data_IF_717219846652
#
_entry.id   IF_717219846652
#
_cell.length_a   1.000
_cell.length_b   1.000
_cell.length_c   1.000
_cell.angle_alpha   90.00
_cell.angle_beta   90.00
_cell.angle_gamma   90.00
#
_symmetry.space_group_name_H-M   'P 1'
#
loop_
_entity.id
_entity.type
_entity.pdbx_description
1 polymer ?
#
# COMPACT_ATOMS: atom_id res chain seq x y z
N UNK A 1 6.56 -16.46 -19.32
CA UNK A 1 6.83 -15.03 -19.61
C UNK A 1 5.92 -14.37 -18.80
N UNK A 2 4.44 -14.10 -19.78
CA UNK A 2 3.73 -12.98 -19.02
C UNK A 2 2.54 -13.84 -17.33
N UNK A 3 2.67 -14.96 -17.47
CA UNK A 3 2.23 -15.66 -16.24
C UNK A 3 3.07 -15.62 -15.10
N UNK A 4 4.18 -15.25 -15.24
CA UNK A 4 5.45 -15.01 -13.97
C UNK A 4 4.99 -13.60 -13.66
N UNK A 5 5.26 -12.69 -15.15
CA UNK A 5 5.13 -11.56 -14.51
C UNK A 5 3.26 -10.87 -13.66
N UNK A 6 2.47 -11.46 -14.00
CA UNK A 6 1.32 -11.70 -13.48
C UNK A 6 1.57 -12.02 -12.27
N UNK A 7 1.89 -13.25 -12.06
CA UNK A 7 2.24 -13.83 -10.59
C UNK A 7 3.16 -12.72 -9.62
N UNK A 8 4.16 -12.17 -10.38
CA UNK A 8 4.67 -11.27 -9.84
C UNK A 8 4.08 -9.90 -9.04
N UNK A 9 3.42 -9.55 -10.37
CA UNK A 9 2.55 -8.33 -9.99
C UNK A 9 1.49 -8.53 -8.61
N UNK A 10 0.85 -9.53 -8.52
CA UNK A 10 -0.07 -10.40 -7.13
C UNK A 10 0.58 -10.45 -6.32
N UNK A 11 2.23 -10.70 -6.16
CA UNK A 11 3.28 -11.10 -4.91
C UNK A 11 3.26 -9.52 -4.69
N UNK A 12 3.81 -8.67 -5.30
CA UNK A 12 3.75 -7.26 -4.84
C UNK A 12 2.38 -6.77 -4.45
N UNK A 13 1.62 -6.64 -5.01
CA UNK A 13 -0.06 -6.01 -4.32
C UNK A 13 -0.02 -7.10 -2.93
N UNK A 14 0.00 -8.22 -2.62
CA UNK A 14 -0.02 -8.56 -1.17
C UNK A 14 1.14 -8.43 -0.40
N UNK A 15 2.29 -7.49 -0.58
CA UNK A 15 3.06 -6.43 0.10
C UNK A 15 2.55 -5.68 0.72
N UNK A 16 1.66 -5.15 0.02
CA UNK A 16 1.10 -3.53 0.87
C UNK A 16 0.76 -3.47 1.78
N UNK A 17 -0.42 -4.47 1.61
CA UNK A 17 -1.28 -4.77 3.65
C UNK A 17 -0.20 -5.14 4.35
N UNK A 18 0.83 -5.46 4.14
CA UNK A 18 2.13 -5.29 5.01
C UNK A 18 2.69 -4.61 5.15
N UNK A 19 3.37 -3.99 4.60
CA UNK A 19 3.85 -1.97 4.83
C UNK A 19 2.90 -1.48 5.80
N UNK A 20 1.54 -1.43 5.31
CA UNK A 20 0.89 -0.96 5.63
C UNK A 20 0.45 -1.25 7.63
N UNK A 21 0.64 -2.72 7.60
CA UNK A 21 0.49 -3.24 8.85
C UNK A 21 1.17 -3.35 9.61
N UNK A 22 2.65 -2.70 9.43
CA UNK A 22 3.85 -3.10 10.30
C UNK A 22 3.92 -1.24 10.48
N UNK A 23 3.46 -0.48 9.83
CA UNK A 23 3.16 1.82 9.79
C UNK A 23 1.72 1.94 10.54
N UNK A 24 1.13 0.98 10.56
CA UNK A 24 -0.45 1.57 11.33
C UNK A 24 -1.16 0.61 11.69
N UNK A 25 -1.91 1.05 13.08
CA UNK A 25 -2.65 0.04 13.72
C UNK A 25 -3.66 -0.40 12.93
N UNK A 26 -4.63 -1.61 13.37
CA UNK A 26 -5.82 -2.06 12.70
C UNK A 26 -6.52 -0.88 11.90
N UNK A 27 -7.33 -1.18 10.83
CA UNK A 27 -8.30 0.11 10.16
C UNK A 27 -9.70 0.03 11.57
N UNK A 28 -10.34 -0.99 12.22
CA UNK A 28 -10.95 -0.89 13.39
C UNK A 28 -10.29 -0.32 14.17
N UNK A 29 -9.08 -0.41 14.80
CA UNK A 29 -8.69 0.69 15.72
C UNK A 29 -8.69 2.28 14.94
N UNK A 30 -8.21 2.19 13.59
CA UNK A 30 -8.30 3.45 13.35
C UNK A 30 -9.81 4.32 13.08
N UNK A 31 -10.65 3.76 12.74
CA UNK A 31 -11.91 4.06 13.09
C UNK A 31 -12.39 4.56 13.96
N UNK A 32 -12.07 3.93 15.08
CA UNK A 32 -12.56 3.81 16.66
C UNK A 32 -11.67 5.18 17.09
N UNK A 33 -10.61 5.62 16.87
CA UNK A 33 -10.06 6.71 17.38
C UNK A 33 -9.52 7.57 16.13
N UNK A 34 -10.16 8.51 15.29
CA UNK A 34 -9.94 9.11 13.92
C UNK A 34 -9.07 10.15 14.19
N UNK A 35 -8.55 10.68 15.31
CA UNK A 35 -7.82 11.77 15.82
C UNK A 35 -6.74 11.85 16.03
N UNK A 36 -6.04 10.42 16.37
CA UNK A 36 -5.25 10.44 16.73
C UNK A 36 -4.01 10.66 15.71
N UNK A 37 -3.14 11.88 16.26
CA UNK A 37 -2.26 12.56 15.54
C UNK A 37 -0.87 12.05 14.97
N UNK A 38 -0.12 10.99 15.23
CA UNK A 38 0.34 10.38 14.58
C UNK A 38 -0.57 9.14 13.47
N UNK A 39 -1.31 9.04 13.08
CA UNK A 39 -1.72 8.34 12.04
C UNK A 39 -1.59 8.82 10.73
N UNK A 40 -1.76 10.05 10.50
CA UNK A 40 -1.86 10.83 9.22
C UNK A 40 0.24 10.73 9.02
N UNK A 41 1.05 10.67 9.60
CA UNK A 41 2.43 10.85 9.42
C UNK A 41 2.88 9.46 9.16
N UNK A 42 2.08 8.57 9.80
CA UNK A 42 2.76 7.07 9.55
C UNK A 42 2.37 6.60 8.04
N UNK A 43 0.55 7.15 8.02
CA UNK A 43 -0.24 6.87 6.68
C UNK A 43 0.89 7.23 5.77
N UNK A 44 0.74 8.92 5.40
CA UNK A 44 1.73 9.19 4.59
C UNK A 44 2.89 8.29 4.59
N UNK A 45 4.08 8.29 5.30
CA UNK A 45 5.01 7.26 5.27
C UNK A 45 4.90 6.01 4.70
N UNK A 46 3.87 4.90 5.03
CA UNK A 46 3.88 3.82 4.88
C UNK A 46 3.32 3.77 3.20
N UNK A 47 2.30 4.78 3.09
CA UNK A 47 2.43 4.92 1.78
C UNK A 47 3.38 5.19 0.28
N UNK A 48 4.70 6.06 1.24
CA UNK A 48 5.54 6.61 0.30
C UNK A 48 6.64 5.26 0.34
N UNK A 49 6.49 5.09 1.44
CA UNK A 49 7.68 3.25 1.07
C UNK A 49 7.19 2.43 0.57
N UNK A 50 5.46 1.86 0.36
CA UNK A 50 4.69 0.63 -0.82
C UNK A 50 5.21 1.80 -2.16
N UNK A 51 5.10 2.88 -2.51
CA UNK A 51 5.16 3.54 -3.52
C UNK A 51 6.75 3.20 -4.03
N UNK A 52 7.45 3.61 -3.06
CA UNK A 52 9.11 3.04 -3.81
C UNK A 52 9.25 1.34 -4.08
N UNK A 53 8.70 0.56 -2.92
CA UNK A 53 9.03 -0.59 -2.87
C UNK A 53 8.36 -1.42 -4.48
N UNK A 54 7.19 -0.48 -5.03
CA UNK A 54 6.50 -0.92 -6.25
C UNK A 54 7.49 -0.44 -7.23
N UNK A 55 7.86 0.93 -7.29
CA UNK A 55 8.41 1.28 -8.29
C UNK A 55 10.35 0.87 -8.21
N UNK A 56 10.76 0.13 -7.28
CA UNK A 56 12.15 -0.41 -7.56
C UNK A 56 11.77 -2.11 -8.35
N UNK A 57 11.04 -2.72 -7.60
CA UNK A 57 10.59 -3.68 -8.30
C UNK A 57 10.32 -3.74 -9.89
N UNK A 58 9.06 -2.69 -10.13
CA UNK A 58 8.41 -2.82 -11.82
C UNK A 58 10.03 -1.88 -12.07
N UNK A 59 10.77 -1.62 -12.05
CA UNK A 59 11.63 -1.02 -12.48
C UNK A 59 12.85 -2.50 -12.73
N UNK A 60 13.22 -3.12 -11.60
CA UNK A 60 14.10 -4.08 -11.85
C UNK A 60 13.40 -5.44 -12.36
N UNK A 61 12.08 -5.50 -12.19
CA UNK A 61 11.33 -6.43 -13.11
C UNK A 61 10.85 -6.10 -14.97
N UNK A 62 11.23 -5.09 -15.32
CA UNK A 62 10.57 -4.27 -16.26
C UNK A 62 9.33 -4.75 -16.63
N UNK A 63 8.16 -4.31 -15.94
CA UNK A 63 6.96 -4.80 -15.76
C UNK A 63 6.13 -3.52 -15.64
N UNK A 64 5.19 -3.31 -16.24
CA UNK A 64 3.97 -2.01 -16.12
C UNK A 64 2.74 -2.74 -15.23
N UNK A 65 2.85 -4.11 -15.39
CA UNK A 65 1.83 -4.94 -14.95
C UNK A 65 1.91 -4.70 -13.02
N UNK A 66 3.24 -4.99 -12.67
CA UNK A 66 3.65 -4.27 -11.32
C UNK A 66 3.22 -3.60 -10.94
N UNK A 67 3.71 -2.33 -11.59
CA UNK A 67 3.48 -0.58 -11.24
C UNK A 67 1.81 -0.37 -11.34
N UNK A 68 1.16 -0.90 -12.44
CA UNK A 68 -0.43 -0.87 -12.36
C UNK A 68 -1.29 -1.48 -11.35
N UNK A 69 -0.74 -2.74 -10.79
CA UNK A 69 -1.54 -3.31 -9.75
C UNK A 69 -0.89 -3.27 -8.35
N UNK A 70 0.51 -2.98 -8.24
CA UNK A 70 0.89 -2.40 -7.58
C UNK A 70 0.20 -0.39 -6.92
N UNK A 71 0.31 -0.08 -7.78
CA UNK A 71 -0.18 1.24 -7.29
C UNK A 71 -1.15 1.55 -7.52
N UNK A 72 -1.99 0.48 -8.42
CA UNK A 72 -3.64 0.58 -7.47
C UNK A 72 -3.97 -0.14 -6.19
N UNK A 73 -3.25 -0.81 -5.69
CA UNK A 73 -3.05 -1.72 -4.44
C UNK A 73 -2.65 -0.40 -3.15
N UNK A 74 -1.47 0.18 -3.85
CA UNK A 74 -1.19 1.46 -2.66
C UNK A 74 -1.90 2.57 -2.53
N UNK A 75 -2.72 2.77 -3.63
CA UNK A 75 -3.54 3.96 -3.84
C UNK A 75 -5.21 3.31 -3.14
N UNK A 76 -5.30 2.39 -3.46
CA UNK A 76 -6.43 1.63 -2.69
C UNK A 76 -6.29 1.39 -0.94
N UNK A 77 -5.36 1.09 -0.75
CA UNK A 77 -5.30 1.48 1.10
C UNK A 77 -4.94 2.94 1.47
N UNK A 78 -4.32 3.53 0.58
CA UNK A 78 -4.21 4.83 1.58
C UNK A 78 -5.79 5.40 1.40
N UNK A 79 -6.53 5.14 0.30
CA UNK A 79 -8.03 5.85 0.14
C UNK A 79 -8.82 4.99 1.90
N UNK A 80 -8.59 3.84 2.25
CA UNK A 80 -9.23 2.78 3.45
C UNK A 80 -8.35 3.79 4.11
N UNK A 81 -7.18 3.97 4.66
CA UNK A 81 -6.93 4.94 5.72
C UNK A 81 -7.68 6.07 5.88
N UNK A 82 -7.52 6.89 4.80
CA UNK A 82 -8.01 8.39 4.54
C UNK A 82 -9.71 8.50 5.13
N UNK A 83 -10.21 7.22 4.84
CA UNK A 83 -11.73 7.12 4.70
C UNK A 83 -12.44 6.77 6.47
N UNK A 84 -11.74 6.09 6.78
CA UNK A 84 -11.41 5.50 7.92
C UNK A 84 -11.25 6.51 9.31
N UNK A 85 -10.59 7.68 8.79
CA UNK A 85 -10.33 9.31 9.60
C UNK A 85 -11.26 9.83 9.37
N UNK A 86 -12.67 9.43 8.45
CA UNK A 86 -13.45 10.67 8.03
C UNK A 86 -14.60 10.36 8.97
N UNK A 87 -14.57 8.94 9.15
CA UNK A 87 -16.01 8.70 10.18
C UNK A 87 -15.95 9.13 11.29
#
# INVERSE_FOLDING_TARGET
MERDKLALAVAVAALIPSIYGAALPPLSTVTADPSAPHVESSERAAGFTAAAVVVGIAVTAGSGEVLVIGGAMTAAYALLYRSARRR
#
